data_IF_122470227299
#
_entry.id   IF_122470227299
#
_cell.length_a   1.000
_cell.length_b   1.000
_cell.length_c   1.000
_cell.angle_alpha   90.00
_cell.angle_beta   90.00
_cell.angle_gamma   90.00
#
_symmetry.space_group_name_H-M   'P 1'
#
loop_
_entity.id
_entity.type
_entity.pdbx_description
1 polymer ?
#
# COMPACT_ATOMS: atom_id res chain seq x y z
N UNK A 1 -10.62 -8.41 8.30
CA UNK A 1 -9.93 -7.74 8.87
C UNK A 1 -9.43 -6.24 7.98
N UNK A 2 -9.81 -5.10 8.70
CA UNK A 2 -9.45 -4.29 8.08
C UNK A 2 -8.10 -2.96 8.48
N UNK A 3 -8.10 -2.04 7.68
CA UNK A 3 -6.75 -1.22 8.00
C UNK A 3 -7.07 -0.52 9.76
N UNK A 4 -5.72 -0.48 10.30
CA UNK A 4 -5.38 -0.69 11.53
C UNK A 4 -5.97 -1.89 12.68
N UNK A 5 -5.52 -2.90 11.96
CA UNK A 5 -5.63 -4.29 12.46
C UNK A 5 -4.12 -4.99 12.00
N UNK A 6 -3.56 -6.02 12.76
CA UNK A 6 -2.50 -6.75 12.01
C UNK A 6 -3.08 -8.43 12.13
N UNK A 7 -2.29 -8.77 11.22
CA UNK A 7 -2.67 -9.85 10.80
C UNK A 7 -1.35 -11.10 10.79
N UNK A 8 -1.24 -12.36 11.47
CA UNK A 8 0.24 -12.78 10.87
C UNK A 8 -0.14 -13.42 9.50
N UNK A 9 1.22 -13.00 8.66
CA UNK A 9 1.44 -13.63 7.47
C UNK A 9 1.13 -14.99 6.85
N UNK A 10 1.18 -16.03 7.46
CA UNK A 10 0.79 -17.43 7.24
C UNK A 10 -1.00 -17.43 7.06
N UNK A 11 -1.54 -16.73 8.28
CA UNK A 11 -3.25 -16.85 8.54
C UNK A 11 -3.62 -15.94 7.17
N UNK A 12 -3.36 -15.11 7.12
CA UNK A 12 -3.28 -13.62 6.32
C UNK A 12 -3.98 -14.63 4.57
N UNK A 13 -2.46 -15.25 4.30
CA UNK A 13 -1.93 -15.98 2.92
C UNK A 13 -2.67 -17.06 2.90
N UNK A 14 -3.60 -18.15 3.72
CA UNK A 14 -4.22 -18.60 4.12
C UNK A 14 -5.39 -18.96 3.83
N UNK A 15 -5.87 -17.02 4.65
CA UNK A 15 -7.46 -17.11 4.46
C UNK A 15 -7.67 -16.30 3.28
N UNK A 16 -6.54 -16.13 2.25
CA UNK A 16 -7.08 -14.88 0.58
C UNK A 16 -6.90 -16.74 -0.24
N UNK A 17 -6.42 -17.69 0.42
CA UNK A 17 -6.16 -18.92 -0.45
C UNK A 17 -4.69 -18.97 -1.23
N UNK A 18 -4.10 -18.40 -0.57
CA UNK A 18 -2.51 -17.77 -1.42
C UNK A 18 -1.73 -18.93 -1.72
N UNK A 19 -0.90 -19.07 -2.04
CA UNK A 19 0.69 -20.06 -2.02
C UNK A 19 2.05 -19.90 -1.02
N UNK A 20 1.58 -18.04 -0.79
CA UNK A 20 2.95 -17.56 -0.28
C UNK A 20 2.65 -16.37 -0.35
N UNK A 21 3.46 -15.32 0.30
CA UNK A 21 3.32 -14.06 0.77
C UNK A 21 4.56 -13.32 1.61
N UNK A 22 4.48 -12.14 1.40
CA UNK A 22 5.83 -11.25 2.10
C UNK A 22 4.96 -10.06 2.91
N UNK A 23 5.88 -9.39 3.61
CA UNK A 23 5.06 -8.31 4.59
C UNK A 23 5.00 -6.96 3.37
N UNK A 24 4.03 -6.05 3.45
CA UNK A 24 4.05 -5.02 2.43
C UNK A 24 4.84 -3.57 3.11
N UNK A 25 3.77 -2.35 3.16
CA UNK A 25 3.99 -1.94 3.52
C UNK A 25 4.58 -1.10 4.75
N UNK A 26 5.36 -0.02 5.00
CA UNK A 26 5.50 0.60 6.44
C UNK A 26 4.13 0.93 6.80
N UNK A 27 4.05 0.85 8.45
CA UNK A 27 2.57 1.23 8.87
C UNK A 27 3.28 2.00 10.21
N UNK A 28 1.93 2.60 10.72
CA UNK A 28 1.99 3.42 12.26
C UNK A 28 2.16 2.56 13.10
N UNK A 29 3.49 2.33 13.99
CA UNK A 29 3.44 1.38 15.48
C UNK A 29 2.03 1.32 16.07
N UNK A 30 1.68 2.48 16.68
CA UNK A 30 0.47 2.54 17.21
C UNK A 30 -1.00 2.30 16.50
N UNK A 31 -1.24 3.12 15.70
CA UNK A 31 -2.74 3.02 15.15
C UNK A 31 -2.96 1.78 13.63
N UNK A 32 -1.50 1.32 13.81
CA UNK A 32 -1.56 -0.07 12.68
C UNK A 32 -2.12 0.32 10.98
N UNK A 33 -2.33 1.35 11.42
CA UNK A 33 -2.75 2.06 9.63
C UNK A 33 -1.24 2.05 8.88
N UNK A 34 -1.45 1.56 7.44
CA UNK A 34 -0.46 1.50 6.51
C UNK A 34 -0.14 3.02 6.25
N UNK A 35 1.26 3.57 6.38
CA UNK A 35 2.12 4.75 5.27
C UNK A 35 2.09 4.26 3.71
N UNK A 36 1.69 5.15 3.02
CA UNK A 36 1.63 5.14 2.40
C UNK A 36 0.99 4.63 1.00
N UNK A 37 0.90 4.15 -0.61
CA UNK A 37 -0.20 3.84 -1.41
C UNK A 37 -0.51 2.04 -1.26
N UNK A 38 -1.61 1.89 -0.95
CA UNK A 38 -1.94 0.85 -1.25
C UNK A 38 -3.42 0.51 -2.17
N UNK A 39 -2.98 -0.08 -3.58
CA UNK A 39 -4.07 0.02 -4.10
C UNK A 39 -4.56 -1.51 -4.35
N UNK A 40 -5.87 -2.11 -4.46
CA UNK A 40 -6.24 -3.13 -4.56
C UNK A 40 -7.18 -3.47 -5.97
N UNK A 41 -7.22 -4.38 -6.52
CA UNK A 41 -8.28 -4.42 -7.94
C UNK A 41 -8.74 -2.74 -8.43
N UNK A 42 -7.41 -2.27 -8.77
CA UNK A 42 -7.94 -0.48 -9.03
C UNK A 42 -8.29 0.17 -7.97
N UNK A 43 -8.48 -0.02 -6.80
CA UNK A 43 -9.42 0.50 -6.47
C UNK A 43 -7.95 0.98 -4.49
N UNK A 44 -7.85 1.95 -4.21
CA UNK A 44 -6.91 2.90 -3.40
C UNK A 44 -8.20 2.71 -1.93
N UNK A 45 -6.85 1.77 -1.38
CA UNK A 45 -7.34 1.89 0.00
C UNK A 45 -6.54 2.44 0.85
N UNK A 46 -5.10 3.42 0.54
CA UNK A 46 -4.56 4.24 1.69
C UNK A 46 -3.80 4.86 0.29
N UNK A 47 -3.68 6.41 0.58
CA UNK A 47 -3.12 7.40 -0.29
C UNK A 47 -1.73 7.49 -0.18
N UNK A 48 -1.06 8.06 -1.47
CA UNK A 48 0.42 7.94 -1.25
C UNK A 48 1.01 8.78 -0.15
N UNK A 49 2.10 8.33 0.46
CA UNK A 49 3.12 9.41 1.67
C UNK A 49 4.14 9.96 0.68
N UNK A 50 4.46 10.64 0.31
CA UNK A 50 5.74 11.78 -0.31
C UNK A 50 6.08 10.77 -1.22
N UNK A 51 5.80 10.34 -2.36
CA UNK A 51 6.19 10.19 -3.48
C UNK A 51 7.44 8.98 -3.18
N UNK A 52 7.59 7.96 -2.44
CA UNK A 52 8.35 6.76 -2.44
C UNK A 52 7.88 6.07 -3.49
N UNK A 53 9.22 5.33 -3.57
CA UNK A 53 9.07 4.12 -4.59
C UNK A 53 7.66 3.15 -4.76
N UNK A 54 7.34 2.78 -5.83
CA UNK A 54 5.84 1.81 -6.03
C UNK A 54 6.59 1.12 -6.12
N UNK A 55 6.07 -0.63 -5.66
CA UNK A 55 5.71 -1.72 -6.63
C UNK A 55 4.39 -2.14 -7.20
N UNK A 56 4.52 -2.12 -8.56
CA UNK A 56 2.48 -2.13 -8.63
C UNK A 56 2.12 -2.90 -10.04
N UNK A 57 1.55 -4.25 -10.05
CA UNK A 57 1.26 -4.75 -11.32
C UNK A 57 0.06 -4.11 -12.05
N UNK A 58 0.10 -3.81 -13.32
CA UNK A 58 -0.63 -3.05 -14.24
C UNK A 58 -2.54 -3.86 -14.57
N UNK A 59 -3.00 -3.12 -15.29
CA UNK A 59 -4.24 -4.14 -15.69
C UNK A 59 -3.96 -5.26 -16.86
N UNK A 60 -2.30 -4.81 -17.19
CA UNK A 60 -2.13 -5.68 -18.29
C UNK A 60 -1.02 -6.90 -17.89
N UNK A 61 -1.21 -6.72 -16.11
CA UNK A 61 -0.33 -8.05 -15.51
C UNK A 61 1.20 -7.56 -15.97
N UNK A 62 1.52 -6.73 -16.04
CA UNK A 62 2.87 -6.02 -16.22
C UNK A 62 3.80 -5.62 -14.70
N UNK A 63 5.01 -5.85 -14.18
CA UNK A 63 5.42 -5.42 -13.51
C UNK A 63 5.97 -4.03 -13.59
N UNK A 64 6.08 -3.18 -12.29
CA UNK A 64 6.54 -1.88 -12.33
C UNK A 64 7.57 -1.82 -10.93
N UNK A 65 8.66 -1.41 -10.75
CA UNK A 65 9.51 -0.50 -9.87
C UNK A 65 9.99 0.28 -9.94
N UNK A 66 9.40 1.36 -8.77
CA UNK A 66 9.90 2.53 -9.58
C UNK A 66 9.60 3.55 -8.43
N UNK A 67 9.98 5.37 -8.99
CA UNK A 67 9.12 6.19 -8.60
C UNK A 67 8.03 6.76 -9.62
N UNK A 68 6.81 6.56 -9.04
CA UNK A 68 5.82 7.31 -9.55
C UNK A 68 4.75 8.26 -8.56
N UNK A 69 4.73 9.10 -9.17
CA UNK A 69 3.66 9.56 -8.58
C UNK A 69 2.13 9.45 -8.18
N UNK A 70 1.26 8.94 -7.65
CA UNK A 70 -0.02 8.35 -7.86
C UNK A 70 -0.88 9.80 -6.95
N UNK A 71 -1.48 10.45 -7.34
CA UNK A 71 -2.67 11.04 -7.13
C UNK A 71 -3.96 10.49 -7.23
N UNK A 72 -4.85 10.55 -5.78
CA UNK A 72 -6.17 9.98 -5.88
C UNK A 72 -7.23 11.08 -5.74
N UNK A 73 -8.21 11.20 -6.63
CA UNK A 73 -8.93 12.43 -7.22
C UNK A 73 -10.61 12.00 -7.07
N UNK A 74 -11.63 12.44 -6.42
CA UNK A 74 -12.90 12.18 -6.04
C UNK A 74 -13.06 13.10 -7.34
N UNK A 75 -14.04 12.99 -8.17
CA UNK A 75 -15.08 12.96 -9.26
C UNK A 75 -16.37 13.49 -8.42
N UNK A 76 -16.88 14.43 -7.78
CA UNK A 76 -18.28 14.74 -7.84
C UNK A 76 -19.20 15.88 -8.57
N UNK A 77 -20.24 14.96 -9.44
CA UNK A 77 -20.91 15.71 -10.77
C UNK A 77 -19.87 16.31 -11.75
N UNK A 78 -19.13 17.94 -11.79
CA UNK A 78 -18.28 17.85 -12.79
C UNK A 78 -16.96 18.83 -11.76
N UNK A 79 -16.97 18.18 -10.13
CA UNK A 79 -15.96 19.31 -9.74
C UNK A 79 -14.94 18.01 -8.85
N UNK A 80 -13.80 18.56 -9.59
CA UNK A 80 -12.61 17.42 -9.44
C UNK A 80 -12.38 17.78 -7.55
N UNK A 81 -11.91 16.72 -6.87
CA UNK A 81 -11.37 17.14 -5.61
C UNK A 81 -10.12 16.11 -5.37
N UNK A 82 -8.99 17.08 -4.82
CA UNK A 82 -7.69 15.76 -4.53
C UNK A 82 -7.68 15.05 -3.00
N UNK A 83 -7.95 13.79 -3.32
CA UNK A 83 -8.30 13.07 -1.87
C UNK A 83 -6.63 13.12 -1.27
N UNK A 84 -6.52 13.62 0.25
CA UNK A 84 -5.30 13.47 0.79
C UNK A 84 -5.40 12.97 1.89
N UNK A 85 -6.56 11.90 2.30
CA UNK A 85 -6.42 10.70 3.17
C UNK A 85 -7.33 9.42 2.59
N UNK A 86 -6.92 8.36 3.30
CA UNK A 86 -7.74 7.75 2.86
C UNK A 86 -7.40 6.41 4.01
N UNK A 87 -8.69 6.00 4.62
CA UNK A 87 -9.07 5.26 5.92
C UNK A 87 -8.01 5.44 7.00
N UNK A 88 -7.67 6.57 7.09
CA UNK A 88 -6.55 7.64 7.97
C UNK A 88 -7.41 8.48 9.12
N UNK A 89 -6.89 8.35 10.16
CA UNK A 89 -7.10 9.37 11.35
C UNK A 89 -6.41 10.47 11.69
N UNK A 90 -5.62 10.92 10.09
CA UNK A 90 -5.21 12.09 9.65
C UNK A 90 -6.03 13.17 9.40
N UNK A 91 -5.36 14.15 8.93
CA UNK A 91 -6.17 15.92 8.55
C UNK A 91 -6.12 15.40 7.13
N UNK A 92 -7.12 16.27 6.75
CA UNK A 92 -6.80 16.42 5.60
C UNK A 92 -8.22 17.11 5.03
N UNK A 93 -8.09 17.88 3.81
CA UNK A 93 -9.17 18.47 3.43
C UNK A 93 -10.63 17.55 2.85
N UNK A 94 -10.11 16.85 2.23
CA UNK A 94 -11.29 15.66 1.59
C UNK A 94 -10.32 14.54 2.17
N UNK A 95 -11.03 13.88 2.70
CA UNK A 95 -10.98 12.17 3.36
C UNK A 95 -11.86 11.26 2.59
N UNK A 96 -11.57 9.92 2.18
CA UNK A 96 -12.62 9.05 2.34
C UNK A 96 -12.32 7.77 3.13
N UNK A 97 -13.12 7.35 3.42
CA UNK A 97 -13.49 5.89 4.30
C UNK A 97 -13.92 4.68 3.63
N UNK A 98 -13.45 3.64 3.40
CA UNK A 98 -14.01 2.40 3.09
C UNK A 98 -14.17 1.46 4.25
N UNK A 99 -15.18 0.57 3.93
CA UNK A 99 -15.68 -0.43 4.46
C UNK A 99 -14.00 -0.79 5.50
N UNK A 100 -13.04 -0.88 5.05
CA UNK A 100 -11.81 -1.70 5.68
C UNK A 100 -11.29 -0.28 6.51
N UNK A 101 -11.87 0.37 6.62
CA UNK A 101 -11.57 1.37 7.91
C UNK A 101 -12.15 0.76 9.26
N UNK A 102 -11.58 0.68 10.01
CA UNK A 102 -11.53 -0.04 11.70
C UNK A 102 -11.97 0.68 12.64
N UNK A 103 -11.98 1.69 12.12
CA UNK A 103 -12.50 2.72 13.40
C UNK A 103 -14.05 2.98 13.24
N UNK A 104 -14.52 3.89 13.98
CA UNK A 104 -15.38 4.90 13.77
C UNK A 104 -14.73 6.36 12.61
N UNK A 105 -15.35 6.47 12.10
CA UNK A 105 -15.40 7.69 10.89
C UNK A 105 -15.66 9.00 11.72
N UNK A 106 -14.73 9.55 12.32
CA UNK A 106 -14.56 10.67 13.15
C UNK A 106 -15.72 11.83 12.28
N UNK A 107 -16.89 12.14 13.54
CA UNK A 107 -17.41 13.33 12.99
C UNK A 107 -16.90 14.89 13.25
N UNK A 108 -17.11 15.94 12.83
CA UNK A 108 -16.68 17.16 13.15
C UNK A 108 -17.38 18.12 12.21
N UNK A 109 -18.04 19.43 12.53
CA UNK A 109 -18.72 20.66 12.50
C UNK A 109 -18.55 21.55 11.38
N UNK A 110 -16.57 21.16 10.91
CA UNK A 110 -16.68 21.73 10.02
C UNK A 110 -15.90 21.03 8.39
N UNK A 111 -17.19 20.02 8.18
CA UNK A 111 -17.27 18.96 7.00
C UNK A 111 -18.62 18.79 6.67
N UNK A 112 -18.38 18.49 5.58
CA UNK A 112 -19.48 17.72 4.71
C UNK A 112 -19.07 16.31 4.43
N UNK A 113 -20.25 15.43 4.78
CA UNK A 113 -20.40 14.45 4.88
C UNK A 113 -21.48 13.51 3.78
N UNK A 114 -21.10 12.81 2.91
CA UNK A 114 -22.00 11.63 2.33
C UNK A 114 -21.47 10.37 1.95
N UNK A 115 -22.27 9.46 1.49
CA UNK A 115 -22.16 8.25 1.35
C UNK A 115 -21.99 8.17 -1.11
N UNK A 116 -21.07 7.39 -0.78
CA UNK A 116 -21.04 6.73 -2.73
C UNK A 116 -21.19 5.30 -2.26
N UNK A 117 -22.21 4.95 -3.37
CA UNK A 117 -22.02 3.69 -3.50
C UNK A 117 -22.38 3.79 -5.22
N UNK A 118 -21.69 2.60 -5.77
CA UNK A 118 -22.13 2.71 -6.78
C UNK A 118 -21.83 3.55 -8.14
N UNK A 119 -20.29 4.01 -7.84
CA UNK A 119 -20.42 5.60 -8.94
C UNK A 119 -21.34 7.10 -8.42
N UNK A 120 -22.51 6.84 -7.41
CA UNK A 120 -23.15 7.68 -7.19
C UNK A 120 -23.58 8.01 -5.71
N UNK A 121 -24.08 9.02 -5.71
CA UNK A 121 -24.03 9.69 -4.42
C UNK A 121 -25.50 8.98 -3.59
N UNK A 122 -25.04 8.36 -2.61
CA UNK A 122 -26.66 7.37 -1.73
C UNK A 122 -26.95 8.13 -0.63
N UNK A 123 -26.40 8.99 -0.25
CA UNK A 123 -26.82 9.37 1.04
C UNK A 123 -26.05 10.73 1.49
N UNK A 124 -26.66 11.59 1.91
CA UNK A 124 -26.10 12.55 2.33
C UNK A 124 -26.42 12.98 3.72
N UNK A 125 -25.00 13.24 4.41
CA UNK A 125 -25.05 13.16 5.49
C UNK A 125 -24.13 12.40 6.19
N UNK A 126 -23.83 12.39 7.26
CA UNK A 126 -22.70 11.69 8.28
C UNK A 126 -23.05 10.22 8.42
N UNK A 127 -22.13 9.30 8.05
CA UNK A 127 -22.34 8.09 8.46
C UNK A 127 -21.41 7.43 9.07
N UNK A 128 -21.17 7.09 10.24
CA UNK A 128 -19.82 6.33 11.35
C UNK A 128 -19.25 5.18 10.53
N UNK A 129 -19.66 4.37 9.85
CA UNK A 129 -18.81 3.47 9.29
C UNK A 129 -19.67 3.03 7.72
N UNK A 130 -18.89 3.17 6.52
CA UNK A 130 -19.19 2.93 5.34
C UNK A 130 -19.10 0.54 5.48
N UNK A 131 -20.45 0.48 4.43
CA UNK A 131 -20.56 -0.66 4.63
C UNK A 131 -20.13 -0.98 2.88
N UNK A 132 -20.72 -2.66 2.37
CA UNK A 132 -19.89 -3.12 1.30
C UNK A 132 -20.13 -2.59 -0.07
N UNK A 133 -19.31 -2.49 -0.98
CA UNK A 133 -19.00 -1.34 -2.11
C UNK A 133 -19.88 0.56 -1.69
N UNK A 134 -19.49 0.51 -0.61
CA UNK A 134 -19.58 1.99 -0.30
C UNK A 134 -18.17 2.54 -0.13
N UNK A 135 -18.10 4.20 0.07
CA UNK A 135 -17.27 4.74 0.48
C UNK A 135 -18.35 5.98 1.60
N UNK A 136 -17.55 6.64 2.08
CA UNK A 136 -17.98 7.68 3.15
C UNK A 136 -16.98 8.78 2.88
N UNK A 137 -17.48 9.91 1.55
CA UNK A 137 -16.69 11.06 1.60
C UNK A 137 -16.95 11.92 3.20
N UNK A 138 -15.35 12.54 3.33
CA UNK A 138 -15.30 13.62 4.42
C UNK A 138 -15.16 15.24 3.82
N UNK A 139 -15.34 16.12 3.43
CA UNK A 139 -14.71 16.92 2.78
C UNK A 139 -15.06 18.54 3.71
N UNK A 140 -14.09 19.32 3.93
CA UNK A 140 -13.94 20.24 4.49
C UNK A 140 -15.25 21.41 4.27
N UNK A 141 -15.94 21.76 4.70
CA UNK A 141 -17.03 23.15 4.67
C UNK A 141 -16.08 24.34 3.88
N UNK A 142 -14.57 24.54 3.53
CA UNK A 142 -14.55 25.28 2.69
C UNK A 142 -14.64 25.44 1.41
N UNK A 143 -15.08 23.92 1.18
CA UNK A 143 -15.62 23.65 -0.35
C UNK A 143 -17.29 23.33 -0.60
N UNK A 144 -17.89 24.22 0.39
CA UNK A 144 -19.56 24.05 0.29
C UNK A 144 -20.03 24.53 -0.93
N UNK A 145 -19.14 25.94 -0.91
CA UNK A 145 -19.88 26.27 -2.37
C UNK A 145 -20.19 25.75 -3.80
N UNK A 146 -18.73 24.64 -3.64
CA UNK A 146 -19.05 23.60 -5.11
C UNK A 146 -20.07 22.20 -4.94
N UNK A 147 -20.78 22.30 -3.31
CA UNK A 147 -21.48 21.25 -2.94
C UNK A 147 -22.43 21.62 -2.87
N UNK A 148 -23.16 22.89 -2.54
CA UNK A 148 -24.31 22.72 -2.41
C UNK A 148 -25.40 23.07 -2.62
N UNK A 149 -25.61 21.92 -3.79
CA UNK A 149 -26.77 21.67 -4.87
C UNK A 149 -26.63 20.00 -5.04
N UNK A 150 -25.57 19.46 -4.30
CA UNK A 150 -25.36 18.04 -4.05
C UNK A 150 -26.62 17.71 -3.57
N UNK A 151 -27.15 15.94 -4.55
CA UNK A 151 -28.18 15.44 -4.05
C UNK A 151 -27.85 13.89 -4.09
N UNK A 152 -28.60 13.22 -3.57
CA UNK A 152 -29.16 11.61 -4.22
C UNK A 152 -28.88 11.36 -5.59
N UNK A 153 -27.95 10.24 -5.89
CA UNK A 153 -28.22 10.26 -7.70
C UNK A 153 -26.84 10.68 -8.52
N UNK A 154 -26.16 11.60 -8.02
CA UNK A 154 -25.59 12.64 -8.47
C UNK A 154 -23.79 11.69 -8.72
N UNK A 155 -23.32 11.70 -9.87
CA UNK A 155 -22.12 10.84 -10.12
C UNK A 155 -21.19 11.27 -9.02
N UNK A 156 -20.51 10.25 -8.49
CA UNK A 156 -19.04 10.61 -7.81
C UNK A 156 -18.59 9.42 -7.79
N UNK A 157 -17.03 9.21 -7.88
CA UNK A 157 -16.39 8.30 -8.28
C UNK A 157 -14.79 8.53 -7.63
N UNK A 158 -14.11 7.48 -7.52
CA UNK A 158 -12.31 7.63 -7.22
C UNK A 158 -11.65 7.29 -8.36
N UNK A 159 -10.78 7.89 -8.22
CA UNK A 159 -9.74 7.40 -9.26
C UNK A 159 -8.31 7.40 -9.08
N UNK A 160 -7.57 7.14 -9.44
CA UNK A 160 -6.41 6.85 -9.97
C UNK A 160 -5.57 8.03 -10.69
N UNK A 161 -4.47 8.90 -10.80
CA UNK A 161 -3.97 9.81 -11.07
C UNK A 161 -2.44 10.05 -11.44
N UNK A 162 -1.90 8.58 -11.77
CA UNK A 162 -0.31 8.62 -11.93
C UNK A 162 -0.15 9.61 -12.90
N UNK A 163 1.10 9.68 -12.43
CA UNK A 163 1.95 11.14 -13.14
C UNK A 163 2.83 10.12 -14.67
N UNK A 164 2.64 8.80 -14.47
CA UNK A 164 3.23 8.49 -15.81
C UNK A 164 2.32 7.97 -16.76
N UNK A 165 2.04 6.93 -17.82
CA UNK A 165 0.68 6.03 -18.33
C UNK A 165 1.15 4.98 -17.41
N UNK A 166 0.38 4.72 -16.40
CA UNK A 166 0.52 3.59 -15.38
C UNK A 166 -0.91 3.22 -15.33
N UNK A 167 -1.69 2.21 -15.91
CA UNK A 167 -2.75 1.72 -15.44
C UNK A 167 -3.02 0.86 -14.00
N UNK A 168 -2.67 0.79 -13.26
CA UNK A 168 -2.53 0.31 -11.79
C UNK A 168 -3.43 -0.21 -11.19
N UNK A 169 -3.30 -1.74 -11.35
CA UNK A 169 -4.29 -3.13 -10.82
C UNK A 169 -4.07 -3.27 -8.84
N UNK A 170 -2.71 -3.65 -8.93
CA UNK A 170 -2.63 -3.89 -7.63
C UNK A 170 -0.87 -2.77 -7.27
N UNK A 171 -0.79 -2.14 -6.26
CA UNK A 171 0.30 -1.43 -5.90
C UNK A 171 0.61 -1.60 -4.42
N UNK A 172 1.37 -1.45 -3.96
CA UNK A 172 1.86 -0.90 -2.93
C UNK A 172 3.73 -0.01 -2.66
N UNK A 173 3.21 0.62 -1.93
CA UNK A 173 4.26 2.04 -1.72
C UNK A 173 5.51 1.43 -0.54
N UNK A 174 6.78 1.59 -0.73
CA UNK A 174 7.34 1.07 0.19
C UNK A 174 9.10 1.95 -0.24
N UNK A 175 10.12 1.56 -0.47
CA UNK A 175 11.10 2.12 -0.31
C UNK A 175 12.40 1.39 0.60
N UNK A 176 13.93 2.28 0.42
CA UNK A 176 14.32 2.85 -0.71
C UNK A 176 14.00 1.87 -1.86
N UNK A 177 14.25 2.58 -3.34
CA UNK A 177 14.75 2.16 -4.19
C UNK A 177 15.74 1.75 -4.16
N UNK A 178 16.10 0.19 -4.49
CA UNK A 178 17.56 0.14 -5.02
C UNK A 178 18.42 0.05 -6.42
N UNK A 179 17.76 -1.04 -7.05
CA UNK A 179 18.08 -0.92 -8.04
C UNK A 179 17.48 -0.16 -9.37
N UNK A 180 17.69 0.30 -10.35
CA UNK A 180 16.93 0.53 -11.54
C UNK A 180 17.78 0.26 -12.71
N UNK A 181 17.20 -0.88 -13.72
CA UNK A 181 17.84 -0.93 -15.20
C UNK A 181 19.08 -1.66 -14.48
N UNK A 182 19.63 -2.25 -14.00
CA UNK A 182 20.58 -2.70 -13.18
C UNK A 182 21.69 -2.15 -13.03
N UNK A 183 21.43 -0.74 -12.45
CA UNK A 183 22.09 0.16 -11.78
C UNK A 183 21.77 0.42 -10.44
N UNK A 184 22.59 0.29 -9.72
CA UNK A 184 22.57 1.51 -8.15
C UNK A 184 21.55 2.30 -7.67
N UNK A 185 20.81 2.74 -7.18
CA UNK A 185 20.65 3.98 -7.01
C UNK A 185 20.79 4.37 -5.65
N UNK A 186 21.51 5.55 -5.50
CA UNK A 186 21.76 6.49 -4.19
C UNK A 186 20.53 6.43 -3.18
N UNK A 187 19.79 5.75 -3.05
CA UNK A 187 18.54 6.26 -2.24
C UNK A 187 18.64 5.98 -0.56
N UNK A 188 19.15 5.48 -0.16
CA UNK A 188 19.14 4.66 1.14
C UNK A 188 19.29 6.42 2.51
N UNK A 189 20.32 7.06 1.59
CA UNK A 189 20.90 8.40 3.00
C UNK A 189 19.28 9.37 2.55
N UNK A 190 18.87 9.22 1.48
CA UNK A 190 17.58 9.96 0.74
C UNK A 190 16.42 9.70 2.11
N UNK A 191 16.38 7.92 2.04
CA UNK A 191 15.48 7.97 2.67
C UNK A 191 15.55 8.16 4.28
N UNK A 192 16.64 8.22 4.48
CA UNK A 192 16.47 8.71 6.14
C UNK A 192 16.19 10.19 6.12
N UNK A 193 17.08 10.89 5.23
CA UNK A 193 16.80 12.69 5.44
C UNK A 193 14.94 12.90 4.90
N UNK A 194 14.53 12.03 4.44
CA UNK A 194 13.34 12.51 4.18
C UNK A 194 12.19 12.21 5.22
N UNK A 195 12.56 10.45 5.44
CA UNK A 195 11.23 10.19 6.40
C UNK A 195 12.00 9.53 7.56
N UNK A 196 12.94 9.90 8.26
CA UNK A 196 13.57 9.96 9.30
C UNK A 196 14.23 8.33 9.30
N UNK A 197 14.49 7.60 10.63
CA UNK A 197 14.44 6.50 10.70
C UNK A 197 16.02 6.55 11.27
N UNK A 198 16.89 5.25 11.84
CA UNK A 198 17.99 5.06 12.36
C UNK A 198 18.20 3.29 11.53
N UNK A 199 17.04 2.93 10.81
CA UNK A 199 17.74 2.18 10.20
C UNK A 199 18.33 1.72 8.90
N UNK A 200 18.47 3.11 8.50
CA UNK A 200 18.94 2.93 7.04
C UNK A 200 20.08 2.55 6.51
N UNK A 201 21.23 2.77 7.56
CA UNK A 201 22.22 2.26 7.35
C UNK A 201 23.10 1.48 8.58
N UNK A 202 21.90 0.97 9.20
CA UNK A 202 22.09 -0.19 10.45
C UNK A 202 21.88 -1.75 9.72
N UNK A 203 22.62 -2.77 10.15
CA UNK A 203 21.91 -4.07 9.60
C UNK A 203 21.17 -4.53 10.21
N UNK A 204 20.00 -4.84 9.38
CA UNK A 204 18.64 -5.31 9.76
C UNK A 204 18.00 -6.36 8.89
N UNK A 205 17.18 -6.57 9.14
CA UNK A 205 16.11 -7.77 8.46
C UNK A 205 15.46 -6.87 7.45
N UNK A 206 16.02 -7.09 5.66
CA UNK A 206 15.18 -6.64 4.86
C UNK A 206 13.84 -7.42 3.81
N UNK A 207 13.03 -6.65 3.45
CA UNK A 207 12.00 -7.44 2.33
C UNK A 207 12.18 -6.84 1.12
N UNK A 208 12.24 -7.51 -0.21
CA UNK A 208 13.04 -6.84 -1.32
C UNK A 208 11.90 -7.29 -2.43
N UNK A 209 11.48 -6.47 -3.24
CA UNK A 209 10.53 -6.98 -3.80
C UNK A 209 11.66 -6.83 -5.16
N UNK A 210 11.97 -7.32 -6.39
CA UNK A 210 12.92 -6.93 -7.63
C UNK A 210 12.39 -7.69 -8.61
N UNK A 211 12.75 -7.57 -9.89
CA UNK A 211 13.14 -8.68 -11.22
C UNK A 211 13.83 -8.53 -11.14
N UNK A 212 14.11 -9.92 -12.16
CA UNK A 212 15.35 -10.80 -13.11
C UNK A 212 14.97 -11.57 -13.90
N UNK A 213 15.09 -11.32 -15.06
CA UNK A 213 15.21 -12.54 -16.11
C UNK A 213 13.71 -12.63 -16.56
N UNK A 214 12.78 -11.46 -16.67
CA UNK A 214 11.43 -11.22 -16.54
C UNK A 214 10.43 -12.01 -15.71
N UNK A 215 11.02 -12.25 -14.56
CA UNK A 215 10.51 -12.53 -13.16
C UNK A 215 10.31 -11.89 -12.16
N UNK A 216 9.29 -11.88 -11.30
CA UNK A 216 9.26 -10.84 -9.89
C UNK A 216 9.71 -12.08 -8.94
N UNK A 217 10.44 -11.50 -8.12
CA UNK A 217 11.55 -11.84 -6.82
C UNK A 217 11.09 -11.39 -5.79
N UNK A 218 10.63 -12.40 -4.99
CA UNK A 218 10.30 -11.87 -3.81
C UNK A 218 11.46 -12.37 -3.03
N UNK A 219 12.17 -11.48 -1.85
CA UNK A 219 13.31 -11.76 -1.12
C UNK A 219 13.49 -11.34 0.32
N UNK A 220 13.59 -11.73 1.09
CA UNK A 220 13.79 -12.01 2.63
C UNK A 220 15.05 -12.02 3.27
N UNK A 221 15.75 -11.27 3.84
CA UNK A 221 16.94 -10.94 4.36
C UNK A 221 16.96 -11.50 5.90
N UNK A 222 17.06 -12.61 6.76
CA UNK A 222 17.52 -12.33 8.22
C UNK A 222 18.01 -11.19 8.77
N UNK A 223 17.46 -11.21 10.05
CA UNK A 223 18.36 -10.37 11.11
C UNK A 223 17.71 -10.05 12.22
N UNK A 224 18.39 -9.59 13.07
CA UNK A 224 18.10 -9.67 14.93
C UNK A 224 18.07 -10.62 15.67
N UNK A 225 18.72 -11.72 15.00
CA UNK A 225 18.76 -13.28 15.94
C UNK A 225 20.51 -13.29 16.51
N UNK A 226 21.19 -14.06 17.16
CA UNK A 226 21.99 -14.82 17.65
C UNK A 226 23.28 -15.67 15.89
N UNK A 227 22.84 -15.55 15.11
CA UNK A 227 23.30 -15.84 13.82
C UNK A 227 23.60 -14.44 12.94
N UNK A 228 23.01 -13.70 13.04
CA UNK A 228 23.42 -12.43 11.97
C UNK A 228 22.58 -11.18 12.56
N UNK A 229 22.49 -10.03 12.02
CA UNK A 229 22.23 -8.66 12.39
C UNK A 229 21.60 -8.02 11.43
N UNK A 230 21.85 -8.80 10.12
CA UNK A 230 21.03 -8.26 8.76
C UNK A 230 21.98 -8.07 7.78
N UNK A 231 21.18 -7.31 7.23
CA UNK A 231 21.97 -6.07 5.98
C UNK A 231 22.07 -4.53 6.00
N UNK A 232 23.00 -3.68 5.98
CA UNK A 232 23.12 -2.61 5.41
C UNK A 232 22.48 -2.85 4.31
N UNK A 233 22.19 -0.96 3.29
CA UNK A 233 21.39 -1.18 1.92
C UNK A 233 22.39 -1.38 1.20
N UNK A 234 23.94 -0.68 1.37
CA UNK A 234 25.15 -1.02 0.33
C UNK A 234 25.15 -2.79 0.09
N UNK A 235 25.15 -3.01 1.78
CA UNK A 235 25.88 -4.80 1.37
C UNK A 235 24.31 -5.44 0.57
N UNK A 236 23.55 -5.14 0.74
CA UNK A 236 21.33 -5.86 0.32
C UNK A 236 21.96 -5.20 -1.89
N UNK A 237 22.49 -3.76 -1.82
CA UNK A 237 22.47 -3.59 -3.09
C UNK A 237 23.68 -4.52 -4.08
N UNK A 238 25.03 -4.79 -3.19
CA UNK A 238 25.96 -5.17 -3.90
C UNK A 238 25.72 -6.82 -3.99
N UNK A 239 24.90 -7.44 -3.05
CA UNK A 239 24.35 -8.54 -3.22
C UNK A 239 23.33 -8.87 -4.53
N UNK A 240 22.52 -7.76 -4.98
CA UNK A 240 21.24 -7.92 -5.93
C UNK A 240 21.83 -7.52 -7.32
N UNK A 241 23.22 -7.03 -7.08
CA UNK A 241 23.67 -6.33 -8.55
C UNK A 241 24.90 -7.27 -8.90
N UNK A 242 25.26 -7.62 -7.93
CA UNK A 242 26.21 -9.39 -7.67
C UNK A 242 25.03 -10.61 -8.45
N UNK A 243 24.34 -10.48 -8.38
CA UNK A 243 23.16 -11.49 -8.37
C UNK A 243 22.30 -11.26 -10.26
N UNK A 244 22.54 -9.83 -10.48
CA UNK A 244 22.15 -9.50 -12.14
C UNK A 244 20.58 -9.41 -11.44
N UNK A 245 20.30 -8.73 -11.08
CA UNK A 245 19.05 -8.37 -10.74
C UNK A 245 18.84 -6.81 -11.62
N UNK A 246 17.59 -6.45 -11.95
CA UNK A 246 16.99 -5.29 -12.89
C UNK A 246 16.42 -4.22 -12.16
N UNK A 247 15.81 -4.13 -11.73
CA UNK A 247 15.04 -3.61 -10.31
C UNK A 247 14.43 -3.97 -9.03
N UNK A 248 15.05 -3.10 -8.05
CA UNK A 248 14.75 -3.79 -7.00
C UNK A 248 14.23 -2.36 -5.93
N UNK A 249 13.41 -3.14 -4.90
CA UNK A 249 13.13 -1.57 -4.04
C UNK A 249 12.85 -2.74 -2.85
N UNK A 250 12.63 -2.17 -1.59
CA UNK A 250 12.56 -2.47 -0.03
C UNK A 250 11.01 -2.54 0.01
N UNK A 251 10.65 -3.37 0.98
CA UNK A 251 9.12 -2.48 1.22
C UNK A 251 9.36 -2.59 2.95
N UNK A 252 8.50 -2.83 3.74
CA UNK A 252 9.08 -2.46 5.50
C UNK A 252 9.86 -3.76 5.71
N UNK A 253 10.93 -3.13 6.93
CA UNK A 253 11.89 -4.14 7.46
C UNK A 253 11.56 -4.41 8.62
N UNK A 254 13.36 -4.29 9.32
CA UNK A 254 13.36 -4.87 10.36
C UNK A 254 12.19 -6.02 11.07
N UNK A 255 11.58 -5.73 12.17
CA UNK A 255 10.38 -6.95 12.78
C UNK A 255 9.98 -7.12 11.73
N UNK A 256 9.27 -5.98 10.77
CA UNK A 256 8.08 -6.75 10.32
C UNK A 256 8.33 -7.22 8.72
N UNK A 257 9.95 -7.85 8.77
CA UNK A 257 10.27 -8.88 7.63
C UNK A 257 9.98 -9.98 7.66
N UNK A 258 9.02 -10.42 6.64
CA UNK A 258 8.66 -12.02 6.99
C UNK A 258 8.34 -12.61 5.89
N UNK A 259 8.58 -14.63 5.34
CA UNK A 259 8.07 -14.49 4.43
C UNK A 259 7.07 -15.87 4.82
N UNK A 260 5.71 -15.98 4.17
CA UNK A 260 5.24 -17.00 4.18
C UNK A 260 4.97 -17.88 2.78
N UNK A 261 5.37 -19.25 3.11
CA UNK A 261 4.92 -20.40 1.91
C UNK A 261 4.94 -21.61 2.49
N UNK A 262 3.70 -21.76 1.72
CA UNK A 262 3.17 -23.27 2.42
C UNK A 262 2.55 -23.71 3.59
N UNK A 263 2.20 -22.61 3.92
CA UNK A 263 1.60 -22.11 5.58
C UNK A 263 2.94 -22.26 6.57
N UNK A 264 4.02 -22.20 6.03
CA UNK A 264 5.58 -21.95 7.14
C UNK A 264 6.03 -20.59 7.17
N UNK A 265 6.58 -20.08 8.03
CA UNK A 265 7.14 -18.22 7.96
C UNK A 265 8.73 -18.38 8.01
N UNK A 266 9.32 -17.70 7.19
CA UNK A 266 11.08 -17.76 7.31
C UNK A 266 11.31 -16.12 7.10
N UNK A 267 12.67 -15.85 7.43
CA UNK A 267 12.76 -14.48 7.85
C UNK A 267 12.70 -13.44 8.81
N UNK A 268 11.32 -14.42 9.76
CA UNK A 268 11.14 -13.75 11.16
C UNK A 268 12.49 -13.49 11.93
N UNK A 269 11.93 -12.42 12.61
CA UNK A 269 13.03 -11.80 13.30
C UNK A 269 12.30 -12.84 14.62
N UNK A 270 13.50 -13.29 15.89
CA UNK A 270 13.14 -14.00 17.32
C UNK A 270 12.19 -13.70 17.83
N UNK A 271 11.83 -12.35 18.26
CA UNK A 271 10.46 -11.62 18.67
C UNK A 271 9.76 -11.29 17.87
N UNK A 272 9.70 -11.20 16.93
CA UNK A 272 8.85 -11.02 15.40
C UNK A 272 7.44 -12.07 15.59
N UNK A 273 6.29 -11.33 16.16
CA UNK A 273 4.86 -12.04 16.20
C UNK A 273 4.23 -12.39 14.34
N UNK A 274 5.37 -11.88 13.15
CA UNK A 274 4.90 -11.96 11.93
C UNK A 274 3.69 -11.35 11.82
N UNK A 275 2.73 -10.35 12.50
CA UNK A 275 1.87 -9.96 12.81
C UNK A 275 1.94 -8.76 12.17
N UNK A 276 1.23 -7.71 10.79
CA UNK A 276 1.76 -7.11 9.98
C UNK A 276 0.00 -6.31 9.46
N UNK A 277 -0.05 -5.24 8.81
CA UNK A 277 -1.69 -4.85 8.31
C UNK A 277 -1.33 -5.16 6.80
N UNK A 278 -0.16 -4.99 5.77
CA UNK A 278 -0.30 -5.30 5.31
C UNK A 278 0.63 -6.20 4.61
N UNK A 279 0.06 -7.56 3.86
CA UNK A 279 0.64 -8.36 2.84
C UNK A 279 1.10 -8.57 1.70
N UNK A 280 1.75 -9.11 0.84
CA UNK A 280 1.41 -8.96 -0.27
C UNK A 280 1.34 -10.71 -0.69
N UNK A 281 0.04 -10.55 -1.47
CA UNK A 281 -0.05 -12.79 -1.66
C UNK A 281 0.00 -13.44 -3.05
N UNK A 282 0.81 -14.40 -2.92
CA UNK A 282 0.88 -15.10 -4.42
C UNK A 282 -0.38 -16.26 -4.83
N UNK A 283 -1.08 -16.66 -5.48
CA UNK A 283 -1.59 -17.76 -5.55
C UNK A 283 -1.78 -18.50 -6.77
N UNK A 284 -2.25 -19.23 -7.36
CA UNK A 284 -1.76 -19.75 -8.51
C UNK A 284 -3.72 -19.19 -9.54
N UNK A 285 -2.90 -18.86 -10.73
CA UNK A 285 -3.88 -18.75 -11.42
C UNK A 285 -4.96 -20.03 -11.76
N UNK A 286 -6.22 -20.38 -11.00
CA UNK A 286 -6.81 -21.21 -11.71
C UNK A 286 -6.59 -21.65 -13.19
N UNK A 287 -6.71 -22.42 -14.08
CA UNK A 287 -6.82 -22.97 -15.40
C UNK A 287 -8.33 -22.98 -15.29
N UNK A 288 -9.19 -21.90 -15.90
CA UNK A 288 -9.84 -21.82 -16.61
C UNK A 288 -10.27 -23.21 -17.29
N UNK A 289 -10.98 -24.03 -17.37
CA UNK A 289 -10.99 -25.13 -18.15
C UNK A 289 -11.84 -24.23 -18.99
N UNK A 290 -11.52 -24.35 -20.65
CA UNK A 290 -12.17 -24.01 -21.41
C UNK A 290 -12.82 -24.88 -21.72
N UNK A 291 -13.98 -25.15 -21.80
CA UNK A 291 -15.40 -26.28 -21.56
C UNK A 291 -14.76 -26.59 -23.37
N UNK A 292 -14.41 -27.95 -24.00
CA UNK A 292 -14.60 -28.24 -25.17
C UNK A 292 -15.99 -28.40 -25.74
#
# INVERSE_FOLDING_TARGET
NGFGTIERLDEMVKRVGGIAGINGNYFDPVTKFPIGLVVIDGKPYSAMFSGRPVFAITEDNEVFIGRVIVDVTLMVKDVLFLVKGINTLGEGEVLVYTREFSKEIPEKDDRIYFVVKDSKVSQIGYKSRAEDSEYVVSISKKYEKYLSDLKEGDGAYLSLQPNIPLRIKQAVEGGPLLIQNGAPIPDAWEEKARYGGGIAYAKAPRTVIATKDGKLWFLVFEGYNHITRGLTYDELVDFLVSRGFEDAMCVDGGSSSVMAVAGSLFGRTENSTAAIPVGIVVWEKKKTEVGE
#
